data_IF_642983894154
#
_entry.id   IF_642983894154
#
_cell.length_a   1.000
_cell.length_b   1.000
_cell.length_c   1.000
_cell.angle_alpha   90.00
_cell.angle_beta   90.00
_cell.angle_gamma   90.00
#
_symmetry.space_group_name_H-M   'P 1'
#
loop_
_entity.id
_entity.type
_entity.pdbx_description
1 polymer ?
#
# COMPACT_ATOMS: atom_id res chain seq x y z
N UNK A 1 22.26 -40.99 44.81
CA UNK A 1 21.83 -39.37 44.79
C UNK A 1 22.90 -38.81 43.91
N UNK A 2 22.50 -38.69 42.96
CA UNK A 2 21.47 -38.49 41.85
C UNK A 2 21.51 -39.00 40.48
N UNK A 3 20.55 -40.16 39.99
CA UNK A 3 19.83 -39.03 39.19
C UNK A 3 19.99 -38.05 38.36
N UNK A 4 20.22 -38.40 37.13
CA UNK A 4 19.78 -37.52 35.52
C UNK A 4 19.94 -38.71 34.49
N UNK A 5 19.65 -39.43 34.50
CA UNK A 5 19.23 -40.10 33.21
C UNK A 5 18.50 -39.60 31.96
N UNK A 6 18.75 -38.79 31.71
CA UNK A 6 18.11 -37.90 30.07
C UNK A 6 17.10 -38.82 29.40
N UNK A 7 16.19 -39.02 29.18
CA UNK A 7 15.11 -39.97 28.66
C UNK A 7 15.03 -40.14 27.28
N UNK A 8 15.39 -39.24 26.67
CA UNK A 8 15.54 -38.98 24.98
C UNK A 8 16.52 -39.55 24.20
N UNK A 9 17.16 -39.85 25.05
CA UNK A 9 18.41 -40.84 24.02
C UNK A 9 19.20 -41.75 23.65
N UNK A 10 18.09 -43.06 24.58
CA UNK A 10 18.12 -44.43 24.15
C UNK A 10 16.81 -45.14 23.67
N UNK A 11 16.17 -44.07 23.02
CA UNK A 11 14.73 -44.80 22.09
C UNK A 11 15.31 -44.76 20.57
N UNK A 12 16.12 -44.47 19.92
CA UNK A 12 16.74 -44.38 18.78
C UNK A 12 17.15 -45.74 17.84
N UNK A 13 17.46 -46.51 18.76
CA UNK A 13 18.06 -48.23 18.75
C UNK A 13 17.60 -49.42 18.87
N UNK A 14 16.24 -49.18 19.17
CA UNK A 14 15.79 -50.26 20.22
C UNK A 14 14.63 -51.05 18.99
N UNK A 15 14.42 -50.02 18.39
CA UNK A 15 12.61 -50.37 17.20
C UNK A 15 12.94 -50.75 15.73
N UNK A 16 12.85 -52.00 15.48
CA UNK A 16 12.82 -52.10 13.87
C UNK A 16 12.10 -50.74 13.18
N UNK A 17 12.79 -50.65 11.78
CA UNK A 17 11.86 -49.79 11.01
C UNK A 17 10.20 -50.13 11.18
N UNK A 18 10.12 -51.98 10.71
CA UNK A 18 8.71 -51.75 10.65
C UNK A 18 8.02 -51.68 11.92
N UNK A 19 8.49 -52.19 13.22
CA UNK A 19 7.46 -52.02 14.35
C UNK A 19 7.45 -50.76 14.83
N UNK A 20 8.64 -49.92 14.92
CA UNK A 20 8.05 -48.00 14.58
C UNK A 20 6.79 -47.98 13.68
N UNK A 21 6.40 -48.84 12.67
CA UNK A 21 5.85 -48.20 11.44
C UNK A 21 4.18 -48.60 11.80
N UNK A 22 4.27 -49.85 12.70
CA UNK A 22 3.10 -50.37 13.07
C UNK A 22 2.88 -49.52 14.14
N UNK A 23 3.47 -49.36 15.51
CA UNK A 23 3.74 -47.90 16.05
C UNK A 23 2.72 -46.82 15.89
N UNK A 24 3.51 -46.06 14.49
CA UNK A 24 2.99 -45.10 14.08
C UNK A 24 1.68 -45.21 13.66
N UNK A 25 0.94 -46.26 12.82
CA UNK A 25 -0.19 -46.39 12.77
C UNK A 25 -0.80 -46.81 13.66
N UNK A 26 -0.51 -47.86 14.52
CA UNK A 26 -1.21 -48.15 16.34
C UNK A 26 -2.14 -46.61 16.73
N UNK A 27 -0.76 -45.59 16.63
CA UNK A 27 -1.06 -44.43 17.48
C UNK A 27 -1.94 -43.35 16.75
N UNK A 28 -2.58 -44.12 15.05
CA UNK A 28 -2.82 -42.85 14.35
C UNK A 28 -1.75 -41.28 13.85
N UNK A 29 -0.19 -41.95 14.68
CA UNK A 29 0.35 -40.64 14.06
C UNK A 29 0.87 -40.95 12.33
N UNK A 30 0.15 -39.81 11.60
CA UNK A 30 0.60 -39.58 10.47
C UNK A 30 1.78 -38.70 10.02
N UNK A 31 2.83 -39.17 9.54
CA UNK A 31 4.34 -38.50 9.59
C UNK A 31 4.22 -37.13 8.38
N UNK A 32 3.19 -37.54 7.52
CA UNK A 32 2.88 -36.31 7.05
C UNK A 32 2.19 -35.08 7.62
N UNK A 33 3.42 -34.15 8.40
CA UNK A 33 2.71 -33.07 8.65
C UNK A 33 2.10 -32.67 7.56
N UNK A 34 0.53 -32.81 6.99
CA UNK A 34 -0.34 -32.08 6.60
C UNK A 34 0.10 -30.97 6.24
N UNK A 35 0.64 -30.41 4.89
CA UNK A 35 1.26 -29.12 4.33
C UNK A 35 0.01 -28.13 4.19
N UNK A 36 -0.04 -27.25 5.50
CA UNK A 36 -0.83 -26.25 5.87
C UNK A 36 -0.70 -25.60 4.94
N UNK A 37 -1.34 -25.59 3.60
CA UNK A 37 -2.11 -24.70 2.68
C UNK A 37 -2.75 -23.70 2.47
N UNK A 38 -2.24 -22.77 2.81
CA UNK A 38 -3.11 -21.37 3.03
C UNK A 38 -4.26 -21.78 1.67
N UNK A 39 -5.53 -21.36 2.04
CA UNK A 39 -6.34 -21.00 1.25
C UNK A 39 -5.87 -19.51 -0.02
N UNK A 40 -6.14 -20.07 -1.07
CA UNK A 40 -5.90 -18.68 -2.11
C UNK A 40 -6.56 -17.45 -1.50
N UNK A 41 -7.46 -17.28 -1.05
CA UNK A 41 -8.14 -16.03 -0.80
C UNK A 41 -7.50 -15.14 0.56
N UNK A 42 -6.47 -15.94 1.14
CA UNK A 42 -5.93 -15.89 2.43
C UNK A 42 -4.84 -14.34 2.49
N UNK A 43 -5.10 -13.31 2.77
CA UNK A 43 -3.77 -12.37 3.13
C UNK A 43 -2.77 -12.76 3.98
N UNK A 44 -1.71 -12.37 3.52
CA UNK A 44 -0.73 -12.57 4.92
C UNK A 44 -0.32 -10.96 5.19
N UNK A 45 -0.48 -10.17 4.28
CA UNK A 45 0.07 -8.70 4.34
C UNK A 45 -0.88 -7.93 3.93
N UNK A 46 -1.38 -6.86 4.72
CA UNK A 46 -2.32 -5.75 4.55
C UNK A 46 -1.36 -4.78 4.74
N UNK A 47 -1.58 -3.80 4.03
CA UNK A 47 -0.47 -2.26 4.37
C UNK A 47 -1.45 -1.49 3.60
N UNK A 48 -2.39 -0.48 4.19
CA UNK A 48 -3.19 0.00 4.23
C UNK A 48 -3.23 1.57 4.18
N UNK A 49 -2.50 2.43 3.80
CA UNK A 49 -2.35 3.68 4.09
C UNK A 49 -2.88 4.83 3.30
N UNK A 50 -3.42 5.81 4.09
CA UNK A 50 -4.57 6.92 3.45
C UNK A 50 -3.67 8.17 4.15
N UNK A 51 -3.91 9.03 3.23
CA UNK A 51 -3.35 10.45 3.89
C UNK A 51 -4.49 11.49 2.83
N UNK A 52 -5.24 12.15 4.35
CA UNK A 52 -6.14 13.43 3.91
C UNK A 52 -5.68 14.43 2.98
N UNK A 53 -4.58 14.56 3.18
CA UNK A 53 -3.86 15.89 2.41
C UNK A 53 -2.02 15.55 2.44
N UNK A 54 -1.88 15.73 1.23
CA UNK A 54 -0.30 16.02 0.79
C UNK A 54 -0.31 17.26 0.01
N UNK A 55 0.93 18.00 1.04
CA UNK A 55 1.18 19.48 0.28
C UNK A 55 2.55 19.66 0.19
N UNK A 56 2.88 20.22 -1.17
CA UNK A 56 4.06 20.46 -1.58
C UNK A 56 4.19 21.76 -1.87
N UNK A 57 5.35 22.39 -1.02
CA UNK A 57 5.33 24.13 -1.28
C UNK A 57 6.70 24.28 -2.30
N UNK A 58 6.80 25.05 -3.32
CA UNK A 58 7.98 25.06 -4.12
C UNK A 58 8.46 27.41 -3.68
N UNK A 59 9.96 27.02 -2.92
CA UNK A 59 9.84 28.69 -2.63
C UNK A 59 11.37 28.95 -3.36
N UNK A 60 11.23 30.03 -4.10
CA UNK A 60 12.05 31.02 -4.36
C UNK A 60 13.18 31.69 -3.53
N UNK A 61 14.38 31.48 -3.81
CA UNK A 61 15.12 32.36 -3.33
C UNK A 61 15.24 33.81 -4.45
N UNK A 62 14.75 34.84 -3.85
CA UNK A 62 14.68 36.34 -4.75
C UNK A 62 15.69 36.95 -4.71
N UNK A 63 16.91 36.89 -3.79
CA UNK A 63 18.13 37.30 -3.63
C UNK A 63 19.25 37.05 -2.67
N UNK A 64 20.66 36.69 -3.15
CA UNK A 64 21.54 36.20 -2.23
C UNK A 64 21.58 36.82 -0.32
N UNK A 65 20.68 38.06 -0.36
CA UNK A 65 20.59 38.78 0.41
C UNK A 65 19.02 38.77 1.61
N UNK A 66 18.18 37.58 0.91
CA UNK A 66 16.86 37.09 1.28
C UNK A 66 17.00 36.72 2.32
N UNK A 67 16.78 37.01 3.86
CA UNK A 67 17.26 35.91 4.63
C UNK A 67 15.72 35.02 4.63
N UNK A 68 14.61 35.17 4.01
CA UNK A 68 13.68 34.58 3.52
C UNK A 68 12.91 34.24 2.48
N UNK A 69 13.46 32.46 2.18
CA UNK A 69 12.45 32.17 0.75
C UNK A 69 11.40 32.61 1.08
N UNK A 70 10.62 33.01 -0.26
CA UNK A 70 8.93 33.18 -0.29
C UNK A 70 8.61 31.75 -1.31
N UNK A 71 7.49 30.91 -0.62
CA UNK A 71 6.79 30.15 -1.30
C UNK A 71 6.33 30.56 -2.59
N UNK A 72 6.24 30.42 -3.69
CA UNK A 72 5.68 30.72 -5.36
C UNK A 72 4.71 29.63 -4.94
N UNK A 73 4.88 28.80 -5.26
CA UNK A 73 3.70 27.82 -5.25
C UNK A 73 3.14 26.70 -4.74
N UNK A 74 2.01 26.06 -4.12
CA UNK A 74 1.43 25.29 -3.22
C UNK A 74 0.78 24.16 -3.76
N UNK A 75 1.38 22.81 -4.15
CA UNK A 75 0.68 22.27 -4.90
C UNK A 75 -0.07 20.74 -3.97
N UNK A 76 -1.17 20.78 -3.58
CA UNK A 76 -2.30 19.86 -2.46
C UNK A 76 -2.66 18.91 -3.61
N UNK A 77 -2.54 17.33 -2.85
CA UNK A 77 -2.77 16.14 -3.40
C UNK A 77 -4.13 15.70 -2.30
N UNK A 78 -5.13 15.30 -2.22
CA UNK A 78 -6.70 15.07 -1.65
C UNK A 78 -6.60 14.10 -1.65
N UNK A 79 -6.55 12.93 -0.48
CA UNK A 79 -7.42 12.09 -0.30
C UNK A 79 -7.08 10.42 -1.22
N UNK A 80 -5.34 10.50 -0.78
CA UNK A 80 -4.32 9.86 -1.51
C UNK A 80 -4.52 8.20 -0.21
N UNK A 81 -5.34 7.13 -1.17
CA UNK A 81 -5.25 5.78 -0.41
C UNK A 81 -4.34 5.13 -1.32
N UNK A 82 -3.18 4.19 -0.47
CA UNK A 82 -2.37 3.39 -0.87
C UNK A 82 -2.64 2.00 0.26
N UNK A 83 -3.20 0.67 -1.46
CA UNK A 83 -3.42 -0.69 -0.69
C UNK A 83 -2.47 -1.51 -1.18
N UNK A 84 -1.52 -2.15 -0.24
CA UNK A 84 -0.86 -3.61 -1.04
C UNK A 84 -1.34 -4.63 0.19
N UNK A 85 -1.80 -5.86 -0.97
CA UNK A 85 -1.75 -6.72 -0.24
C UNK A 85 -1.15 -8.02 -0.84
N UNK A 86 -0.04 -8.92 0.02
CA UNK A 86 0.32 -10.04 -0.18
C UNK A 86 -0.25 -11.47 0.45
N UNK A 87 -0.40 -12.31 -0.75
CA UNK A 87 -1.17 -13.92 -0.85
C UNK A 87 -0.39 -14.77 -1.10
N UNK A 88 0.55 -15.68 0.21
CA UNK A 88 1.61 -16.51 0.36
C UNK A 88 1.18 -17.58 -0.35
N UNK A 89 -0.14 -17.86 -0.23
CA UNK A 89 -0.44 -19.35 -1.17
C UNK A 89 -0.08 -19.81 -2.79
N UNK A 90 -0.05 -18.43 -3.47
CA UNK A 90 0.26 -18.17 -4.92
C UNK A 90 1.43 -17.29 -5.16
N UNK A 91 2.16 -16.97 -4.25
CA UNK A 91 3.29 -15.99 -4.23
C UNK A 91 2.95 -14.65 -5.06
N UNK A 92 1.09 -14.13 -4.44
CA UNK A 92 0.51 -13.55 -5.45
C UNK A 92 0.56 -11.80 -4.32
N UNK A 93 0.66 -10.88 -4.87
CA UNK A 93 0.19 -9.74 -4.41
C UNK A 93 -0.28 -8.46 -5.37
N UNK A 94 -0.82 -7.88 -4.66
CA UNK A 94 -1.65 -6.37 -5.74
C UNK A 94 -1.28 -5.10 -4.40
N UNK A 95 -1.16 -4.13 -5.47
CA UNK A 95 -0.94 -2.82 -5.30
C UNK A 95 -2.19 -2.34 -6.19
N UNK A 96 -2.56 -0.99 -4.97
CA UNK A 96 -3.33 -0.15 -5.61
C UNK A 96 -3.41 1.31 -4.76
N UNK A 97 -3.61 2.16 -5.99
CA UNK A 97 -3.12 3.76 -5.78
C UNK A 97 -4.32 4.13 -6.25
N UNK A 98 -4.87 5.30 -4.93
CA UNK A 98 -5.82 6.15 -5.45
C UNK A 98 -5.68 7.53 -5.01
N UNK A 99 -6.04 8.45 -5.68
CA UNK A 99 -5.91 9.85 -5.71
C UNK A 99 -7.40 10.51 -6.20
N UNK A 100 -7.86 11.33 -4.99
CA UNK A 100 -9.44 11.92 -5.20
C UNK A 100 -9.03 13.31 -5.99
N UNK A 101 -8.21 14.40 -5.92
CA UNK A 101 -8.10 15.95 -6.45
C UNK A 101 -6.18 16.04 -6.17
N UNK A 102 -6.13 16.56 -7.22
CA UNK A 102 -4.63 17.70 -7.32
C UNK A 102 -5.13 19.04 -7.67
N UNK A 103 -4.74 19.96 -6.96
CA UNK A 103 -4.97 21.52 -6.47
C UNK A 103 -3.66 21.96 -6.66
N UNK A 104 -3.13 23.34 -7.08
CA UNK A 104 -1.73 24.31 -7.12
C UNK A 104 -2.30 25.44 -7.44
N UNK A 105 -2.01 26.50 -6.64
CA UNK A 105 -1.92 27.27 -6.15
C UNK A 105 -0.84 28.39 -6.39
N UNK A 106 -0.61 29.64 -6.61
CA UNK A 106 0.53 30.57 -7.09
C UNK A 106 0.19 31.05 -5.88
N UNK A 107 1.39 31.93 -5.42
CA UNK A 107 1.49 32.78 -4.48
C UNK A 107 1.22 34.31 -4.50
N UNK A 108 0.05 35.14 -4.30
CA UNK A 108 0.29 36.34 -4.15
C UNK A 108 0.33 36.80 -2.17
N UNK A 109 1.81 37.12 -2.10
CA UNK A 109 2.61 37.67 -0.93
C UNK A 109 1.02 37.34 0.37
N UNK A 110 1.47 36.79 1.38
CA UNK A 110 0.35 36.87 2.62
C UNK A 110 -0.09 35.27 2.97
N UNK A 111 0.72 34.36 3.37
CA UNK A 111 0.29 33.21 3.47
C UNK A 111 -0.26 33.41 5.21
N UNK A 112 -0.95 34.39 5.36
CA UNK A 112 -1.41 33.58 6.77
C UNK A 112 -1.33 32.39 7.39
N UNK A 113 -0.46 32.18 8.25
CA UNK A 113 0.28 31.03 9.06
C UNK A 113 -0.89 30.01 9.73
N UNK A 114 -2.07 30.24 8.75
CA UNK A 114 -3.32 29.25 9.16
C UNK A 114 -3.62 28.46 7.91
N UNK A 115 -3.00 28.65 7.16
CA UNK A 115 -3.59 27.86 6.10
C UNK A 115 -4.34 27.83 5.50
N UNK A 116 -5.38 29.26 5.36
CA UNK A 116 -6.08 29.88 4.86
C UNK A 116 -5.77 29.87 3.02
N UNK A 117 -6.45 29.33 2.39
CA UNK A 117 -6.41 30.25 0.68
C UNK A 117 -7.23 31.01 0.31
N UNK A 118 -6.93 32.36 0.62
CA UNK A 118 -7.04 34.02 0.22
C UNK A 118 -7.88 33.33 -1.36
N UNK A 119 -9.27 34.07 -0.99
CA UNK A 119 -10.33 34.38 -2.46
C UNK A 119 -9.15 34.37 -4.08
N UNK A 120 -7.77 35.39 -3.72
CA UNK A 120 -6.80 36.15 -4.66
C UNK A 120 -5.97 35.34 -4.95
N UNK A 121 -5.65 33.93 -4.79
CA UNK A 121 -4.56 33.21 -5.08
C UNK A 121 -5.12 32.78 -6.57
N UNK A 122 -3.94 32.86 -7.35
CA UNK A 122 -3.48 32.67 -8.83
C UNK A 122 -3.86 31.30 -8.79
N UNK A 123 -5.09 30.60 -9.04
CA UNK A 123 -5.05 28.82 -9.72
C UNK A 123 -4.16 28.50 -10.91
N UNK A 124 -3.52 27.55 -10.70
CA UNK A 124 -1.93 26.91 -11.71
C UNK A 124 -2.54 25.90 -12.14
N UNK A 125 -3.03 24.99 -11.36
CA UNK A 125 -3.62 23.62 -11.73
C UNK A 125 -5.21 22.92 -11.16
N UNK A 126 -5.87 22.68 -11.52
CA UNK A 126 -6.94 22.30 -10.61
C UNK A 126 -7.87 21.06 -11.48
N UNK A 127 -7.66 20.22 -10.61
CA UNK A 127 -8.44 18.88 -11.08
C UNK A 127 -10.07 18.68 -10.37
N UNK A 128 -11.10 18.98 -11.06
CA UNK A 128 -11.97 18.85 -10.64
C UNK A 128 -12.66 17.31 -11.93
N UNK A 129 -13.07 16.50 -10.45
CA UNK A 129 -14.21 15.91 -11.21
C UNK A 129 -15.19 16.19 -12.30
N UNK A 130 -15.26 17.00 -13.40
CA UNK A 130 -16.59 17.37 -14.24
C UNK A 130 -18.26 16.34 -14.38
N UNK A 131 -17.72 14.99 -13.56
CA UNK A 131 -18.82 14.09 -13.53
C UNK A 131 -19.50 14.56 -12.42
N UNK A 132 -20.91 14.45 -12.12
CA UNK A 132 -21.59 14.51 -10.73
C UNK A 132 -21.33 12.74 -9.96
N UNK A 133 -21.02 11.97 -10.69
CA UNK A 133 -20.59 11.12 -9.98
C UNK A 133 -19.26 10.80 -8.97
N UNK A 134 -19.65 10.68 -7.73
CA UNK A 134 -18.75 10.71 -6.82
C UNK A 134 -17.97 9.80 -6.90
N UNK A 135 -17.92 8.70 -7.30
CA UNK A 135 -16.97 7.64 -7.48
C UNK A 135 -15.51 7.43 -8.44
N UNK A 136 -15.65 8.78 -9.06
CA UNK A 136 -14.27 8.99 -10.67
C UNK A 136 -13.61 9.65 -9.06
N UNK A 137 -12.36 8.96 -9.17
CA UNK A 137 -11.10 9.17 -8.60
C UNK A 137 -10.54 9.88 -9.80
N UNK A 138 -9.53 11.02 -9.34
CA UNK A 138 -8.46 11.58 -10.23
C UNK A 138 -7.59 10.48 -10.69
N UNK A 139 -6.60 9.98 -9.86
CA UNK A 139 -6.12 8.77 -10.87
C UNK A 139 -6.49 7.40 -9.74
N UNK A 140 -6.32 6.17 -10.51
CA UNK A 140 -6.65 5.26 -9.68
C UNK A 140 -5.58 4.10 -11.04
N UNK A 141 -4.79 3.15 -9.89
CA UNK A 141 -3.82 2.64 -10.64
C UNK A 141 -4.05 1.30 -9.78
N UNK A 142 -4.16 0.44 -10.05
CA UNK A 142 -4.17 -1.24 -9.85
C UNK A 142 -2.86 -2.07 -10.76
N UNK A 143 -2.53 -2.89 -10.07
CA UNK A 143 -1.66 -3.79 -10.31
C UNK A 143 -1.93 -4.79 -9.47
N UNK A 144 -2.07 -6.12 -10.26
CA UNK A 144 -1.97 -7.66 -9.66
C UNK A 144 -1.22 -9.04 -10.28
N UNK A 145 -0.87 -9.54 -9.48
CA UNK A 145 -0.41 -10.60 -10.37
C UNK A 145 -0.83 -11.92 -9.48
N UNK A 146 -0.90 -12.85 -10.61
CA UNK A 146 -2.05 -14.20 -10.73
C UNK A 146 -3.29 -13.38 -9.98
N UNK A 147 -4.18 -12.73 -10.36
CA UNK A 147 -5.45 -12.43 -9.66
C UNK A 147 -6.49 -13.44 -9.33
N UNK A 148 -7.27 -13.05 -8.85
CA UNK A 148 -7.85 -14.15 -8.43
C UNK A 148 -9.36 -14.97 -8.71
N UNK A 149 -9.44 -14.29 -10.04
CA UNK A 149 -10.17 -14.60 -11.27
C UNK A 149 -9.46 -15.31 -12.38
N UNK A 150 -7.96 -15.84 -11.92
CA UNK A 150 -7.07 -16.51 -12.68
C UNK A 150 -7.33 -16.34 -14.57
N UNK A 151 -7.82 -14.95 -14.90
CA UNK A 151 -8.13 -14.74 -16.14
C UNK A 151 -6.39 -14.75 -16.93
N UNK A 152 -5.69 -14.11 -16.22
CA UNK A 152 -4.29 -13.59 -16.55
C UNK A 152 -3.33 -13.69 -15.76
N UNK A 153 -2.11 -13.59 -16.42
CA UNK A 153 -0.68 -13.37 -14.95
C UNK A 153 -0.51 -12.13 -14.67
N UNK A 154 -0.87 -11.32 -15.13
CA UNK A 154 -0.83 -10.01 -14.62
C UNK A 154 -1.91 -9.20 -15.00
N UNK A 155 -2.53 -8.58 -13.86
CA UNK A 155 -3.60 -7.34 -14.43
C UNK A 155 -3.39 -6.10 -13.86
N UNK A 156 -3.16 -5.00 -14.67
CA UNK A 156 -2.37 -3.46 -14.56
C UNK A 156 -3.65 -2.71 -15.36
N UNK A 157 -4.47 -1.92 -14.21
CA UNK A 157 -5.46 -0.87 -14.43
C UNK A 157 -5.15 0.22 -14.27
N UNK A 158 -4.91 0.91 -15.38
CA UNK A 158 -4.91 3.05 -15.15
C UNK A 158 -5.89 3.15 -15.78
N UNK A 159 -6.25 4.32 -14.42
CA UNK A 159 -7.61 5.52 -14.87
C UNK A 159 -6.93 6.92 -14.34
N UNK A 160 -7.24 7.98 -15.68
CA UNK A 160 -6.99 9.26 -15.25
C UNK A 160 -7.98 10.04 -15.64
N UNK A 161 -8.80 10.80 -14.80
CA UNK A 161 -9.60 11.62 -15.12
C UNK A 161 -9.25 13.06 -15.87
N UNK A 162 -9.97 13.79 -16.67
CA UNK A 162 -9.59 15.03 -17.13
C UNK A 162 -9.26 15.76 -16.01
N UNK A 163 -8.37 16.99 -15.83
CA UNK A 163 -7.86 18.12 -15.36
C UNK A 163 -8.11 18.91 -16.03
N UNK A 164 -8.36 20.02 -15.69
CA UNK A 164 -8.03 21.87 -16.34
C UNK A 164 -6.65 22.16 -15.62
N UNK A 165 -5.16 22.60 -16.44
CA UNK A 165 -4.46 23.59 -16.33
C UNK A 165 -5.11 25.18 -16.69
N UNK A 166 -5.53 25.55 -15.38
CA UNK A 166 -5.81 27.31 -15.55
C UNK A 166 -4.73 28.08 -15.36
N UNK A 167 -4.69 28.83 -16.37
CA UNK A 167 -3.26 30.09 -16.41
C UNK A 167 -4.04 31.04 -15.75
N UNK A 168 -4.15 31.68 -14.07
CA UNK A 168 -4.46 33.00 -14.06
C UNK A 168 -3.24 33.95 -13.59
N UNK A 169 -2.73 34.60 -14.97
CA UNK A 169 -2.10 35.79 -14.99
C UNK A 169 -2.39 37.21 -13.99
#
# INVERSE_FOLDING_TARGET
ANDDDDPELQSDNILSNEERQELYEAIGYEDEQKVLLYPSEYIDIDISVGFNTIKANVWANTNENDIQAKSIACATISNTDFIYTHRPAKDDFSFRLDIDSLEMYGNQSELNREGIINLNQPVLIQSHNKSQNIKEKLLHIQFETHPLNQTCDYRIIGRLQSFDIVYHA
#
